data_IF_926169275680
#
_entry.id   IF_926169275680
#
_cell.length_a   1.000
_cell.length_b   1.000
_cell.length_c   1.000
_cell.angle_alpha   90.00
_cell.angle_beta   90.00
_cell.angle_gamma   90.00
#
_symmetry.space_group_name_H-M   'P 1'
#
loop_
_entity.id
_entity.type
_entity.pdbx_description
1 polymer ?
#
# COMPACT_ATOMS: atom_id res chain seq x y z
N UNK A 1 8.31 -12.98 -11.16
CA UNK A 1 6.61 -12.85 -11.09
C UNK A 1 6.69 -11.64 -10.29
N UNK A 2 5.45 -11.07 -10.91
CA UNK A 2 5.12 -9.81 -10.83
C UNK A 2 4.18 -9.84 -10.05
N UNK A 3 3.59 -9.20 -8.50
CA UNK A 3 2.25 -8.67 -8.44
C UNK A 3 1.67 -7.77 -8.31
N UNK A 4 0.37 -7.39 -8.41
CA UNK A 4 -0.98 -6.48 -9.21
C UNK A 4 -0.61 -5.49 -7.54
N UNK A 5 -0.10 -4.07 -7.52
CA UNK A 5 0.03 -3.43 -6.31
C UNK A 5 -1.45 -3.28 -5.61
N UNK A 6 -2.35 -2.82 -6.50
CA UNK A 6 -3.53 -2.65 -5.40
C UNK A 6 -3.95 -3.96 -4.67
N UNK A 7 -3.55 -5.15 -5.11
CA UNK A 7 -4.41 -6.65 -5.02
C UNK A 7 -3.86 -6.18 -3.24
N UNK A 8 -1.80 -5.65 -2.96
CA UNK A 8 -1.25 -5.81 -2.09
C UNK A 8 -1.93 -4.93 -0.91
N UNK A 9 -2.31 -3.87 -1.65
CA UNK A 9 -3.20 -2.61 -0.51
C UNK A 9 -5.03 -3.27 -0.13
N UNK A 10 -5.23 -3.76 -0.90
CA UNK A 10 -6.49 -4.70 -0.78
C UNK A 10 -6.36 -5.77 0.44
N UNK A 11 -5.41 -6.24 0.53
CA UNK A 11 -4.78 -7.25 1.89
C UNK A 11 -4.48 -6.59 2.92
N UNK A 12 -3.88 -5.22 2.76
CA UNK A 12 -3.43 -4.22 3.82
C UNK A 12 -4.91 -4.04 4.81
N UNK A 13 -6.00 -3.52 3.91
CA UNK A 13 -7.29 -3.31 4.17
C UNK A 13 -8.25 -4.47 4.74
N UNK A 14 -7.77 -5.35 4.55
CA UNK A 14 -8.40 -6.71 4.67
C UNK A 14 -8.05 -7.21 6.50
N UNK A 15 -6.68 -7.06 6.59
CA UNK A 15 -5.94 -7.04 7.62
C UNK A 15 -6.56 -6.14 8.55
N UNK A 16 -6.14 -4.89 8.35
CA UNK A 16 -6.92 -3.80 9.20
C UNK A 16 -8.72 -3.89 9.37
N UNK A 17 -9.31 -4.61 8.97
CA UNK A 17 -10.75 -5.01 9.15
C UNK A 17 -11.08 -6.35 9.79
N UNK A 18 -10.51 -6.98 9.78
CA UNK A 18 -10.29 -7.84 10.65
C UNK A 18 -9.55 -7.74 12.19
N UNK A 19 -8.55 -7.05 12.48
CA UNK A 19 -8.34 -6.20 13.61
C UNK A 19 -6.92 -6.68 13.84
N UNK A 20 -6.27 -7.35 13.01
CA UNK A 20 -4.75 -7.69 12.55
C UNK A 20 -4.04 -6.45 12.33
N UNK A 21 -4.03 -5.52 12.86
CA UNK A 21 -3.52 -3.88 12.59
C UNK A 21 -2.17 -3.73 12.36
N UNK A 22 -1.46 -4.44 13.51
CA UNK A 22 0.07 -4.25 13.54
C UNK A 22 0.56 -4.82 12.13
N UNK A 23 -0.09 -6.15 11.85
CA UNK A 23 0.15 -6.76 10.51
C UNK A 23 0.12 -6.20 9.19
N UNK A 24 -1.13 -5.11 9.34
CA UNK A 24 -1.80 -4.56 8.32
C UNK A 24 -0.43 -3.50 7.80
N UNK A 25 -0.21 -2.77 8.96
CA UNK A 25 1.19 -2.10 9.14
C UNK A 25 2.21 -2.24 8.83
N UNK A 26 2.28 -2.84 8.99
CA UNK A 26 3.99 -3.81 8.70
C UNK A 26 3.64 -4.09 7.20
N UNK A 27 2.99 -4.48 6.46
CA UNK A 27 2.74 -4.77 4.76
C UNK A 27 2.57 -3.47 4.58
N UNK A 28 1.58 -2.16 4.87
CA UNK A 28 1.85 -1.08 4.19
C UNK A 28 2.91 -0.43 4.71
N UNK A 29 3.72 -0.38 5.25
CA UNK A 29 5.63 0.17 5.38
C UNK A 29 5.97 -0.13 4.59
N UNK A 30 6.24 -1.77 4.05
CA UNK A 30 7.28 -2.43 3.12
C UNK A 30 6.14 -1.93 1.63
N UNK A 31 5.05 -2.25 1.70
CA UNK A 31 4.94 -1.62 0.29
C UNK A 31 5.50 -0.10 0.03
N UNK A 32 5.33 0.96 1.20
CA UNK A 32 5.37 2.51 1.09
C UNK A 32 7.46 2.62 0.43
N UNK A 33 7.88 1.19 1.48
CA UNK A 33 9.41 1.37 1.14
C UNK A 33 9.51 1.28 -1.11
N UNK A 34 8.82 0.25 -1.57
CA UNK A 34 8.65 0.30 -2.87
C UNK A 34 8.41 1.63 -3.67
N UNK A 35 8.32 3.17 -3.09
CA UNK A 35 7.95 3.73 -4.10
C UNK A 35 9.17 4.48 -4.53
N UNK A 36 9.03 5.28 -6.11
CA UNK A 36 9.63 6.37 -6.71
C UNK A 36 10.01 7.03 -5.56
N UNK A 37 11.31 7.89 -5.92
CA UNK A 37 11.83 9.11 -5.12
C UNK A 37 10.70 10.36 -5.28
N UNK A 38 9.63 10.30 -6.16
CA UNK A 38 8.93 11.32 -5.99
C UNK A 38 7.54 10.60 -5.18
N UNK A 39 7.86 9.55 -4.57
CA UNK A 39 6.25 8.92 -4.07
C UNK A 39 5.36 7.99 -4.69
N UNK A 40 5.90 8.01 -6.04
CA UNK A 40 4.61 6.76 -6.92
C UNK A 40 4.99 5.63 -6.80
N UNK A 41 3.64 5.07 -7.25
CA UNK A 41 4.11 3.91 -7.72
C UNK A 41 3.50 3.17 -8.97
N UNK A 42 3.98 1.95 -9.17
CA UNK A 42 3.34 1.11 -11.15
C UNK A 42 2.23 0.18 -10.55
N UNK A 43 1.43 -0.19 -11.60
CA UNK A 43 0.60 -1.36 -11.76
C UNK A 43 1.17 -2.35 -11.09
N UNK A 44 2.57 -3.10 -11.14
CA UNK A 44 3.21 -4.03 -10.73
C UNK A 44 4.17 -3.94 -9.70
N UNK A 45 4.40 -4.74 -8.82
CA UNK A 45 5.95 -4.54 -8.05
C UNK A 45 6.68 -6.29 -8.66
N UNK A 46 7.71 -6.44 -9.18
CA UNK A 46 8.39 -7.48 -8.99
C UNK A 46 8.56 -7.97 -7.80
N UNK A 47 8.14 -9.23 -7.27
CA UNK A 47 8.62 -9.98 -6.17
C UNK A 47 9.77 -10.51 -5.52
N UNK A 48 10.78 -10.34 -6.21
CA UNK A 48 12.05 -10.83 -5.84
C UNK A 48 12.91 -9.50 -5.66
N UNK A 49 13.06 -8.75 -6.35
CA UNK A 49 13.35 -7.75 -6.81
C UNK A 49 12.98 -6.25 -5.91
N UNK A 50 11.80 -6.06 -5.60
CA UNK A 50 10.50 -4.94 -5.63
C UNK A 50 10.42 -3.87 -6.23
N UNK A 51 11.09 -4.40 -7.88
CA UNK A 51 11.32 -3.21 -8.74
C UNK A 51 9.62 -2.71 -9.39
N UNK A 52 9.47 -1.41 -9.29
CA UNK A 52 8.24 -0.72 -10.35
C UNK A 52 8.45 -1.54 -11.69
N UNK A 53 7.08 -2.42 -12.03
CA UNK A 53 7.09 -2.94 -13.09
C UNK A 53 5.74 -2.73 -13.66
N UNK A 54 6.05 -2.42 -15.46
CA UNK A 54 4.06 -1.83 -16.01
C UNK A 54 3.60 -0.31 -16.02
N UNK A 55 2.60 -0.27 -16.12
CA UNK A 55 2.43 1.22 -16.17
C UNK A 55 2.62 2.30 -14.90
N UNK A 56 2.98 2.79 -15.15
CA UNK A 56 4.07 3.96 -14.13
C UNK A 56 3.63 5.17 -14.44
N UNK A 57 2.70 6.46 -13.94
CA UNK A 57 2.10 6.06 -12.56
C UNK A 57 1.05 5.12 -12.27
N UNK A 58 0.69 4.47 -11.86
CA UNK A 58 -0.64 3.92 -11.74
C UNK A 58 -1.26 4.45 -10.93
N UNK A 59 -2.41 5.00 -11.25
CA UNK A 59 -3.66 5.58 -10.58
C UNK A 59 -4.20 4.74 -9.19
N UNK A 60 -4.71 3.62 -9.72
CA UNK A 60 -5.30 2.83 -8.61
C UNK A 60 -4.39 2.52 -7.82
N UNK A 61 -3.19 1.77 -7.75
CA UNK A 61 -2.18 1.53 -6.65
C UNK A 61 -2.19 2.93 -6.17
N UNK A 62 -2.44 3.99 -6.27
CA UNK A 62 -2.37 5.14 -5.28
C UNK A 62 -3.20 5.73 -4.66
N UNK A 63 -4.45 4.84 -5.23
CA UNK A 63 -6.06 5.05 -4.79
C UNK A 63 -5.66 4.11 -3.40
N UNK A 64 -5.07 2.57 -3.55
CA UNK A 64 -4.79 2.05 -2.67
C UNK A 64 -4.10 2.34 -1.36
N UNK A 65 -3.10 3.30 -1.76
CA UNK A 65 -2.31 3.57 -1.11
C UNK A 65 -2.91 4.60 -0.26
N UNK A 66 -3.66 5.68 -0.31
CA UNK A 66 -4.22 6.91 0.10
C UNK A 66 -5.23 5.92 0.79
N UNK A 67 -6.18 4.96 0.81
CA UNK A 67 -7.48 4.28 1.15
C UNK A 67 -6.52 3.74 2.79
N UNK A 68 -5.56 2.65 2.65
CA UNK A 68 -4.80 2.01 3.19
C UNK A 68 -4.26 3.16 4.50
N UNK A 69 -4.14 4.03 4.15
CA UNK A 69 -3.49 5.04 5.04
C UNK A 69 -4.40 5.73 5.67
N UNK A 70 -5.47 6.00 5.11
CA UNK A 70 -7.06 6.87 5.76
C UNK A 70 -7.02 5.46 7.05
N UNK A 71 -7.08 4.22 6.58
CA UNK A 71 -7.44 3.23 8.13
C UNK A 71 -6.54 2.82 8.55
N UNK A 72 -5.91 2.85 8.44
CA UNK A 72 -4.39 2.58 9.37
C UNK A 72 -4.25 4.23 10.24
N UNK A 73 -4.71 5.10 9.98
CA UNK A 73 -4.46 6.43 11.04
C UNK A 73 -5.60 6.39 12.00
N UNK A 74 -5.31 7.37 12.89
CA UNK A 74 -6.14 7.34 13.90
C UNK A 74 -7.22 8.49 13.36
N UNK A 75 -8.07 8.60 13.29
CA UNK A 75 -9.34 9.24 13.48
C UNK A 75 -8.91 10.45 13.95
N UNK A 76 -9.47 11.72 13.06
CA UNK A 76 -8.42 13.25 13.58
C UNK A 76 -9.29 13.48 14.85
N UNK A 77 -10.33 12.91 15.31
CA UNK A 77 -11.14 13.24 16.61
C UNK A 77 -10.66 12.52 17.98
N UNK A 78 -9.79 11.71 17.49
CA UNK A 78 -8.91 10.97 18.42
C UNK A 78 -7.67 11.58 18.85
N UNK A 79 -7.15 12.19 17.92
CA UNK A 79 -5.65 13.38 17.78
C UNK A 79 -5.76 14.47 18.76
N UNK A 80 -6.65 15.42 19.58
CA UNK A 80 -6.97 16.20 20.57
C UNK A 80 -7.79 15.84 21.63
#
# INVERSE_FOLDING_TARGET
ETSFTICSFWMVEALAATGRREEARDMFERLLSHRSSQGLLSEGLHVGTGELWGNFPQTYSLVGLVRSAMKLSRPWQDAF
#
